data_IF_993061294435
#
_entry.id   IF_993061294435
#
_cell.length_a   1.000
_cell.length_b   1.000
_cell.length_c   1.000
_cell.angle_alpha   90.00
_cell.angle_beta   90.00
_cell.angle_gamma   90.00
#
_symmetry.space_group_name_H-M   'P 1'
#
loop_
_entity.id
_entity.type
_entity.pdbx_description
1 polymer ?
#
# COMPACT_ATOMS: atom_id res chain seq x y z
N UNK A 1 -51.76 0.28 -79.10
CA UNK A 1 -52.12 -0.10 -77.78
C UNK A 1 -50.84 0.87 -76.99
N UNK A 2 -50.65 2.05 -76.60
CA UNK A 2 -49.80 2.37 -75.59
C UNK A 2 -49.51 2.51 -74.18
N UNK A 3 -49.33 1.33 -73.28
CA UNK A 3 -49.16 1.18 -72.37
C UNK A 3 -48.25 2.30 -71.64
N UNK A 4 -48.79 3.32 -70.97
CA UNK A 4 -47.96 4.05 -70.26
C UNK A 4 -47.43 3.57 -67.99
N UNK A 5 -45.85 3.43 -68.05
CA UNK A 5 -45.79 3.02 -66.93
C UNK A 5 -45.55 4.55 -65.81
N UNK A 6 -46.48 4.65 -64.84
CA UNK A 6 -46.40 5.81 -64.21
C UNK A 6 -45.37 4.97 -62.75
N UNK A 7 -44.28 5.56 -62.58
CA UNK A 7 -43.28 5.45 -61.44
C UNK A 7 -44.00 6.11 -60.70
N UNK A 8 -44.46 6.09 -59.63
CA UNK A 8 -44.63 6.76 -58.15
C UNK A 8 -43.24 7.10 -57.41
N UNK A 9 -42.65 8.32 -57.75
CA UNK A 9 -41.64 8.33 -56.70
C UNK A 9 -41.83 8.75 -55.06
N UNK A 10 -42.39 8.05 -54.10
CA UNK A 10 -42.52 8.68 -52.90
C UNK A 10 -41.15 9.17 -52.46
N UNK A 11 -41.16 10.60 -52.35
CA UNK A 11 -39.87 10.99 -51.42
C UNK A 11 -40.02 10.81 -50.35
N UNK A 12 -39.57 10.14 -49.44
CA UNK A 12 -39.59 10.73 -48.10
C UNK A 12 -38.28 11.75 -47.60
N UNK A 13 -39.19 12.81 -47.44
CA UNK A 13 -38.47 14.06 -46.97
C UNK A 13 -38.30 13.89 -45.59
N UNK A 14 -37.04 13.65 -45.19
CA UNK A 14 -36.74 13.48 -43.89
C UNK A 14 -36.51 14.99 -43.34
N UNK A 15 -37.74 15.69 -42.58
CA UNK A 15 -37.53 16.51 -41.74
C UNK A 15 -36.68 16.66 -40.83
N UNK A 16 -35.35 16.76 -40.59
CA UNK A 16 -34.33 16.92 -39.15
C UNK A 16 -35.56 18.65 -38.56
N UNK A 17 -35.74 17.65 -37.23
CA UNK A 17 -35.88 19.20 -36.95
C UNK A 17 -34.40 19.66 -35.78
N UNK A 18 -34.03 20.51 -35.78
CA UNK A 18 -32.65 21.11 -35.28
C UNK A 18 -33.70 21.51 -33.74
N UNK A 19 -33.78 20.50 -33.08
CA UNK A 19 -33.98 20.88 -31.58
C UNK A 19 -32.64 21.34 -31.17
N UNK A 20 -32.67 22.25 -30.44
CA UNK A 20 -31.97 23.49 -30.07
C UNK A 20 -31.65 22.65 -28.63
N UNK A 21 -30.20 21.55 -28.28
CA UNK A 21 -29.42 21.04 -27.57
C UNK A 21 -29.09 22.38 -26.37
N UNK A 22 -30.10 22.69 -25.18
CA UNK A 22 -29.84 22.55 -23.83
C UNK A 22 -27.95 22.40 -23.81
N UNK A 23 -27.12 22.88 -23.38
CA UNK A 23 -25.81 22.69 -23.24
C UNK A 23 -25.76 22.45 -21.66
N UNK A 24 -25.70 20.98 -21.18
CA UNK A 24 -25.37 21.15 -20.02
C UNK A 24 -23.68 20.30 -19.94
N UNK A 25 -23.53 22.21 -19.03
CA UNK A 25 -22.02 21.73 -18.67
C UNK A 25 -22.06 20.73 -17.43
N UNK A 26 -21.83 19.49 -17.43
CA UNK A 26 -21.86 18.71 -16.60
C UNK A 26 -19.67 18.93 -16.60
N UNK A 27 -19.30 18.42 -15.46
CA UNK A 27 -17.82 18.02 -15.59
C UNK A 27 -17.67 16.91 -16.18
N UNK A 28 -17.45 17.22 -17.29
CA UNK A 28 -16.99 15.71 -18.19
C UNK A 28 -15.65 15.80 -17.88
N UNK A 29 -14.88 14.44 -18.28
CA UNK A 29 -13.93 13.90 -18.28
C UNK A 29 -13.41 14.89 -19.27
N UNK A 30 -12.05 15.44 -19.77
CA UNK A 30 -11.49 16.35 -20.78
C UNK A 30 -10.83 14.91 -21.49
N UNK A 31 -11.55 14.01 -22.48
CA UNK A 31 -10.88 12.97 -23.43
C UNK A 31 -10.28 14.35 -24.40
N UNK A 32 -9.06 13.58 -24.93
CA UNK A 32 -8.71 14.03 -26.15
C UNK A 32 -9.48 14.49 -26.88
N UNK A 33 -8.90 15.23 -28.49
CA UNK A 33 -9.96 15.08 -29.64
C UNK A 33 -9.90 13.52 -30.08
N UNK A 34 -11.44 13.04 -30.68
CA UNK A 34 -10.97 11.47 -31.55
C UNK A 34 -10.54 11.52 -33.02
N UNK A 35 -10.27 13.12 -33.00
CA UNK A 35 -9.30 12.47 -34.65
C UNK A 35 -10.33 12.34 -35.84
N UNK A 36 -9.80 11.65 -36.11
CA UNK A 36 -10.28 10.70 -37.73
C UNK A 36 -10.80 9.36 -37.10
N UNK A 37 -12.35 8.75 -37.13
CA UNK A 37 -12.81 8.18 -36.44
C UNK A 37 -12.21 6.95 -37.35
N UNK A 38 -12.65 5.69 -36.95
CA UNK A 38 -12.66 4.43 -37.95
C UNK A 38 -13.64 4.22 -39.17
N UNK A 39 -14.82 5.18 -39.02
CA UNK A 39 -15.48 5.25 -39.89
C UNK A 39 -15.04 6.15 -41.08
N UNK A 40 -14.35 7.03 -41.05
CA UNK A 40 -13.91 7.47 -41.67
C UNK A 40 -12.78 7.05 -43.19
N UNK A 41 -13.02 7.31 -44.28
CA UNK A 41 -11.79 7.09 -45.35
C UNK A 41 -10.38 7.36 -44.78
N UNK A 42 -10.51 8.23 -44.45
CA UNK A 42 -8.52 8.62 -44.03
C UNK A 42 -7.95 8.45 -43.17
N UNK A 43 -9.21 7.44 -42.13
CA UNK A 43 -8.38 6.63 -40.77
C UNK A 43 -7.06 6.25 -40.85
N UNK A 44 -6.42 6.09 -41.99
CA UNK A 44 -5.30 5.15 -42.01
C UNK A 44 -3.70 6.33 -42.06
N UNK A 45 -4.51 7.67 -42.06
CA UNK A 45 -3.54 8.56 -42.15
C UNK A 45 -3.23 8.99 -40.46
N UNK A 46 -4.82 8.76 -39.48
CA UNK A 46 -4.67 9.00 -37.86
C UNK A 46 -3.25 7.47 -37.71
N UNK A 47 -3.79 6.47 -37.51
CA UNK A 47 -2.89 5.44 -37.71
C UNK A 47 -1.26 5.43 -37.77
N UNK A 48 -1.38 5.94 -39.31
CA UNK A 48 -0.01 6.45 -39.49
C UNK A 48 1.24 7.54 -38.76
N UNK A 49 -0.03 8.48 -38.17
CA UNK A 49 0.71 9.56 -37.12
C UNK A 49 0.94 8.76 -35.86
N UNK A 50 -0.01 8.49 -35.14
CA UNK A 50 0.26 6.77 -34.55
C UNK A 50 1.64 6.01 -34.06
N UNK A 51 1.96 5.32 -35.54
CA UNK A 51 2.71 4.90 -35.46
C UNK A 51 4.13 6.09 -35.82
N UNK A 52 4.03 6.99 -36.46
CA UNK A 52 5.42 7.77 -36.40
C UNK A 52 5.75 8.16 -34.71
N UNK A 53 4.04 8.59 -34.38
CA UNK A 53 4.77 8.89 -32.46
C UNK A 53 5.50 8.14 -31.71
N UNK A 54 4.89 6.83 -31.93
CA UNK A 54 5.77 5.48 -31.27
C UNK A 54 6.94 5.08 -31.89
N UNK A 55 7.16 5.42 -33.15
CA UNK A 55 8.70 5.46 -33.42
C UNK A 55 9.44 6.20 -32.81
N UNK A 56 9.01 7.63 -32.89
CA UNK A 56 9.99 8.32 -32.21
C UNK A 56 10.06 8.25 -30.76
N UNK A 57 9.11 7.37 -30.29
CA UNK A 57 8.79 7.59 -28.34
C UNK A 57 9.79 5.99 -28.36
N UNK A 58 11.08 6.65 -27.58
CA UNK A 58 12.24 5.74 -27.67
C UNK A 58 12.20 4.80 -26.05
N UNK A 59 11.73 5.34 -25.63
CA UNK A 59 11.73 5.30 -24.04
C UNK A 59 10.17 4.41 -23.35
N UNK A 60 10.59 3.41 -22.59
CA UNK A 60 9.57 2.46 -22.35
C UNK A 60 8.37 3.23 -21.80
N UNK A 61 8.98 4.06 -20.69
CA UNK A 61 7.58 4.04 -20.03
C UNK A 61 6.90 5.46 -20.51
N UNK A 62 7.72 6.47 -21.43
CA UNK A 62 6.96 7.69 -22.41
C UNK A 62 5.99 6.35 -23.62
N UNK A 63 6.46 5.40 -24.02
CA UNK A 63 5.63 4.53 -24.72
C UNK A 63 4.32 4.03 -24.36
N UNK A 64 4.04 3.49 -22.92
CA UNK A 64 3.65 3.22 -21.65
C UNK A 64 2.43 4.73 -21.75
N UNK A 65 2.75 5.56 -21.23
CA UNK A 65 1.84 6.94 -21.21
C UNK A 65 1.33 7.12 -23.15
N UNK A 66 1.99 6.95 -23.78
CA UNK A 66 1.65 7.13 -25.01
C UNK A 66 0.46 6.52 -25.60
N UNK A 67 0.70 4.87 -25.27
CA UNK A 67 -0.44 4.23 -25.39
C UNK A 67 -1.98 4.59 -24.62
N UNK A 68 -2.06 4.78 -23.41
CA UNK A 68 -2.94 4.99 -22.56
C UNK A 68 -3.47 7.04 -23.17
N UNK A 69 -2.74 7.26 -23.55
CA UNK A 69 -2.71 8.22 -24.54
C UNK A 69 -4.15 7.77 -25.55
N UNK A 70 -3.53 6.90 -26.41
CA UNK A 70 -4.26 6.20 -27.77
C UNK A 70 -5.43 5.76 -27.00
N UNK A 71 -4.89 5.24 -26.21
CA UNK A 71 -6.52 4.47 -25.46
C UNK A 71 -7.72 5.73 -25.06
N UNK A 72 -6.98 6.45 -24.34
CA UNK A 72 -8.08 7.91 -24.28
C UNK A 72 -8.50 8.20 -26.05
N UNK A 73 -8.19 8.42 -26.57
CA UNK A 73 -8.38 9.13 -28.50
C UNK A 73 -9.18 7.77 -28.40
N UNK A 74 -9.14 6.47 -28.53
CA UNK A 74 -9.86 5.34 -29.10
C UNK A 74 -11.08 5.89 -28.27
N UNK A 75 -11.34 5.78 -26.67
CA UNK A 75 -12.91 5.96 -25.80
C UNK A 75 -13.31 7.30 -27.02
N UNK A 76 -12.79 8.32 -27.34
CA UNK A 76 -13.42 9.79 -27.57
C UNK A 76 -14.06 9.32 -28.98
N UNK A 77 -13.33 8.35 -30.09
CA UNK A 77 -13.78 7.89 -30.90
C UNK A 77 -15.31 6.53 -30.38
N UNK A 78 -15.03 6.21 -29.48
CA UNK A 78 -16.12 5.25 -29.26
C UNK A 78 -17.41 6.13 -28.84
N UNK A 79 -17.22 7.13 -28.24
CA UNK A 79 -18.07 8.27 -27.86
C UNK A 79 -18.77 8.73 -29.46
N UNK A 80 -18.02 9.30 -29.87
CA UNK A 80 -18.36 9.98 -31.37
C UNK A 80 -19.39 9.05 -32.07
N UNK A 81 -18.80 7.72 -32.73
CA UNK A 81 -18.93 6.93 -33.27
C UNK A 81 -20.74 6.31 -32.44
N UNK A 82 -20.85 5.96 -31.07
CA UNK A 82 -22.12 6.33 -30.84
C UNK A 82 -23.25 6.86 -31.06
N UNK A 83 -22.56 8.50 -30.63
CA UNK A 83 -23.40 9.79 -31.05
C UNK A 83 -23.76 9.54 -32.41
N UNK A 84 -23.10 9.57 -33.66
CA UNK A 84 -23.51 9.54 -34.45
C UNK A 84 -24.05 8.62 -35.48
N UNK A 85 -23.48 7.46 -35.16
CA UNK A 85 -24.06 5.89 -36.14
C UNK A 85 -24.25 5.01 -35.19
N UNK A 86 -24.45 5.48 -34.25
CA UNK A 86 -25.23 4.00 -33.20
C UNK A 86 -24.10 2.89 -33.44
N UNK A 87 -24.70 1.94 -32.16
CA UNK A 87 -24.33 0.82 -32.04
C UNK A 87 -23.89 -0.35 -32.83
N UNK A 88 -24.05 -0.57 -34.11
CA UNK A 88 -24.22 -1.42 -35.04
C UNK A 88 -23.19 -0.61 -36.30
N UNK A 89 -23.05 0.72 -35.92
CA UNK A 89 -21.23 0.90 -36.32
C UNK A 89 -19.93 0.01 -36.55
N UNK A 90 -19.85 -0.23 -37.96
CA UNK A 90 -17.92 -1.52 -38.06
C UNK A 90 -16.97 -0.68 -37.33
N UNK A 91 -17.03 0.87 -37.39
CA UNK A 91 -16.28 1.61 -36.35
C UNK A 91 -16.05 1.27 -34.80
N UNK A 92 -17.36 0.77 -34.34
CA UNK A 92 -17.26 0.75 -32.60
C UNK A 92 -16.23 -0.11 -32.67
N UNK A 93 -16.46 -1.81 -32.77
CA UNK A 93 -15.67 -3.08 -33.06
C UNK A 93 -14.40 -2.42 -32.86
N UNK A 94 -13.97 -1.73 -33.72
CA UNK A 94 -12.42 -1.75 -34.53
C UNK A 94 -11.92 -0.36 -33.07
N UNK A 95 -12.76 0.25 -32.59
CA UNK A 95 -12.25 1.43 -31.61
C UNK A 95 -12.20 0.87 -30.29
N UNK A 96 -13.26 -0.29 -30.06
CA UNK A 96 -13.04 -1.08 -28.97
C UNK A 96 -11.76 -2.13 -29.09
N UNK A 97 -11.35 -2.86 -29.77
CA UNK A 97 -10.45 -3.48 -30.08
C UNK A 97 -9.13 -3.15 -30.26
N UNK A 98 -9.18 -1.82 -30.79
CA UNK A 98 -7.97 -0.87 -30.72
C UNK A 98 -7.59 -0.27 -29.02
N UNK A 99 -8.70 0.07 -28.46
CA UNK A 99 -8.92 0.78 -26.93
C UNK A 99 -7.96 -0.86 -26.14
N UNK A 100 -8.63 -1.75 -26.24
CA UNK A 100 -7.82 -2.90 -25.80
C UNK A 100 -6.59 -3.50 -26.33
N UNK A 101 -6.36 -3.02 -27.10
CA UNK A 101 -4.94 -3.53 -27.36
C UNK A 101 -4.05 -2.17 -27.39
N UNK A 102 -4.42 -1.07 -27.05
CA UNK A 102 -3.75 0.31 -26.45
C UNK A 102 -3.17 -0.37 -24.92
N UNK A 103 -4.25 -0.57 -24.03
CA UNK A 103 -4.24 -0.72 -22.92
C UNK A 103 -3.20 -2.09 -22.53
N UNK A 104 -3.91 -3.61 -23.36
CA UNK A 104 -2.66 -4.15 -23.55
C UNK A 104 -1.01 -4.17 -23.16
N UNK A 105 -0.64 -2.98 -24.81
CA UNK A 105 0.56 -2.99 -24.44
C UNK A 105 1.18 -1.83 -23.44
N UNK A 106 0.34 -1.43 -23.01
CA UNK A 106 0.68 -0.25 -21.56
C UNK A 106 1.20 -1.07 -20.41
N UNK A 107 0.33 -2.19 -19.94
CA UNK A 107 0.92 -3.22 -18.96
C UNK A 107 1.75 -4.31 -19.64
N UNK A 108 1.82 -4.63 -20.89
CA UNK A 108 2.48 -5.24 -21.16
C UNK A 108 4.21 -4.60 -21.39
N UNK A 109 4.62 -3.28 -21.20
CA UNK A 109 5.74 -2.57 -21.06
C UNK A 109 5.59 -2.26 -19.46
N UNK A 110 4.47 -2.59 -18.40
CA UNK A 110 5.20 -2.90 -17.47
C UNK A 110 5.90 -3.48 -17.04
N UNK A 111 5.05 -5.19 -17.70
CA UNK A 111 5.84 -6.15 -17.03
C UNK A 111 7.05 -6.54 -17.84
N UNK A 112 7.35 -6.23 -19.20
CA UNK A 112 8.99 -6.10 -19.35
C UNK A 112 9.43 -5.33 -19.13
N UNK A 113 9.16 -4.01 -18.23
CA UNK A 113 10.54 -3.57 -17.36
C UNK A 113 10.69 -4.23 -16.42
N UNK A 114 9.76 -4.11 -15.62
CA UNK A 114 10.53 -5.53 -13.98
C UNK A 114 10.40 -6.33 -14.50
N UNK A 115 10.42 -7.49 -15.53
CA UNK A 115 11.54 -8.07 -15.96
C UNK A 115 12.80 -8.05 -16.58
N UNK A 116 13.44 -7.00 -16.48
CA UNK A 116 14.41 -6.23 -16.27
C UNK A 116 14.94 -5.89 -15.26
N UNK A 117 14.27 -5.71 -14.41
CA UNK A 117 14.68 -5.67 -12.82
C UNK A 117 14.62 -3.95 -12.19
N UNK A 118 13.68 -3.25 -12.87
CA UNK A 118 13.53 -2.12 -13.05
C UNK A 118 11.70 -2.11 -11.73
N UNK A 119 12.12 -0.97 -11.09
CA UNK A 119 10.75 -0.90 -10.13
C UNK A 119 10.18 0.16 -11.31
N UNK A 120 8.97 -0.49 -11.42
CA UNK A 120 7.75 -0.14 -12.20
C UNK A 120 6.70 0.11 -11.43
N UNK A 121 6.61 0.24 -10.15
CA UNK A 121 5.17 0.86 -9.18
C UNK A 121 5.06 2.17 -9.57
N UNK A 122 5.78 3.32 -9.74
CA UNK A 122 5.44 4.07 -10.02
C UNK A 122 4.74 4.55 -11.45
N UNK A 123 5.74 3.88 -12.50
CA UNK A 123 5.01 3.88 -13.96
C UNK A 123 3.46 3.07 -13.79
N UNK A 124 3.55 1.96 -13.16
CA UNK A 124 1.78 1.49 -12.63
C UNK A 124 0.73 2.35 -12.28
N UNK A 125 1.38 3.08 -11.49
CA UNK A 125 0.30 3.99 -10.45
C UNK A 125 0.39 5.03 -11.19
N UNK A 126 0.69 5.95 -12.16
CA UNK A 126 0.68 6.55 -13.12
C UNK A 126 -0.21 6.62 -14.03
N UNK A 127 -0.06 5.12 -14.65
CA UNK A 127 -0.62 4.50 -15.87
C UNK A 127 -2.47 3.93 -15.27
N UNK A 128 -2.53 3.91 -14.27
CA UNK A 128 -4.06 3.76 -13.51
C UNK A 128 -3.88 5.16 -13.57
N UNK A 129 -3.49 5.87 -12.52
CA UNK A 129 -4.15 7.29 -11.93
C UNK A 129 -4.71 7.80 -13.80
N UNK A 130 -3.68 8.07 -14.71
CA UNK A 130 -4.15 8.68 -16.35
C UNK A 130 -5.21 7.82 -16.89
N UNK A 131 -5.82 6.73 -16.69
CA UNK A 131 -6.67 6.05 -17.39
C UNK A 131 -7.95 6.08 -16.45
N UNK A 132 -7.86 6.58 -15.24
CA UNK A 132 -9.19 6.88 -14.57
C UNK A 132 -10.37 7.81 -15.34
N UNK A 133 -9.68 8.32 -15.83
CA UNK A 133 -10.58 9.53 -16.44
C UNK A 133 -11.22 8.92 -17.71
N UNK A 134 -10.41 8.73 -18.10
CA UNK A 134 -10.90 8.32 -20.06
C UNK A 134 -12.02 6.85 -19.07
N UNK A 135 -11.34 6.27 -18.55
CA UNK A 135 -12.80 4.92 -18.04
C UNK A 135 -13.98 5.55 -18.00
N UNK A 136 -13.88 6.63 -17.01
CA UNK A 136 -15.45 7.63 -16.62
C UNK A 136 -15.78 7.90 -17.51
N UNK A 137 -15.34 8.37 -18.95
CA UNK A 137 -15.91 9.11 -19.80
C UNK A 137 -16.32 7.74 -20.86
N UNK A 138 -15.77 6.86 -21.03
CA UNK A 138 -16.45 5.67 -21.66
C UNK A 138 -18.14 4.93 -21.33
N UNK A 139 -17.98 5.10 -19.85
CA UNK A 139 -18.99 4.89 -19.04
C UNK A 139 -20.08 5.73 -19.76
N UNK A 140 -19.78 6.71 -18.56
CA UNK A 140 -20.63 8.07 -19.48
C UNK A 140 -21.27 7.97 -20.73
N UNK A 141 -20.35 7.34 -21.86
CA UNK A 141 -20.24 7.52 -23.37
C UNK A 141 -21.62 6.16 -23.77
N UNK A 142 -21.39 5.17 -22.94
CA UNK A 142 -22.37 3.96 -23.12
C UNK A 142 -24.32 4.51 -22.85
N UNK A 143 -23.93 4.73 -20.86
CA UNK A 143 -24.99 5.60 -20.19
C UNK A 143 -25.61 6.61 -21.68
N UNK A 144 -24.89 7.39 -21.92
CA UNK A 144 -25.61 8.77 -22.94
C UNK A 144 -26.22 7.79 -23.88
N UNK A 145 -26.01 6.96 -24.77
CA UNK A 145 -26.47 6.35 -25.74
C UNK A 145 -27.64 5.43 -25.57
N UNK A 146 -27.14 4.73 -24.33
CA UNK A 146 -28.55 4.15 -23.30
C UNK A 146 -29.85 4.68 -22.98
N UNK A 147 -29.68 5.81 -22.68
CA UNK A 147 -30.49 7.45 -22.40
C UNK A 147 -31.39 7.52 -23.64
N UNK A 148 -30.83 7.62 -24.99
CA UNK A 148 -31.10 8.03 -26.19
C UNK A 148 -32.13 6.94 -26.51
N UNK A 149 -31.70 5.75 -26.87
CA UNK A 149 -32.17 4.58 -27.62
C UNK A 149 -33.43 4.24 -26.52
N UNK A 150 -33.89 4.63 -24.97
CA UNK A 150 -34.59 4.45 -24.56
C UNK A 150 -35.79 5.85 -24.26
N UNK A 151 -35.13 6.82 -24.78
CA UNK A 151 -36.14 8.12 -25.07
C UNK A 151 -36.71 7.82 -26.56
N UNK A 152 -35.97 7.03 -27.57
CA UNK A 152 -36.27 6.54 -28.73
C UNK A 152 -37.65 5.40 -28.84
N UNK A 153 -36.94 4.80 -27.79
CA UNK A 153 -38.31 3.67 -27.49
C UNK A 153 -39.26 3.90 -27.28
N UNK A 154 -39.59 4.76 -26.25
CA UNK A 154 -40.58 5.35 -25.38
C UNK A 154 -40.98 6.32 -26.40
N UNK A 155 -40.59 7.02 -27.35
CA UNK A 155 -41.56 7.82 -28.47
C UNK A 155 -42.15 7.45 -29.36
N UNK A 156 -41.26 5.91 -29.71
CA UNK A 156 -42.10 4.70 -30.82
C UNK A 156 -43.30 4.26 -30.10
N UNK A 157 -43.13 4.01 -28.82
CA UNK A 157 -44.16 3.61 -28.19
C UNK A 157 -45.65 4.27 -28.16
N UNK A 158 -44.97 5.42 -28.16
CA UNK A 158 -46.22 6.44 -28.40
C UNK A 158 -46.76 6.90 -29.21
N UNK A 159 -45.97 6.71 -30.36
CA UNK A 159 -46.78 6.64 -31.74
C UNK A 159 -47.25 5.64 -32.36
N UNK A 160 -46.55 4.12 -31.66
CA UNK A 160 -47.58 3.42 -32.28
C UNK A 160 -48.92 2.87 -31.23
N UNK A 161 -49.22 3.87 -29.79
CA UNK A 161 -50.49 3.92 -29.53
C UNK A 161 -51.75 4.45 -30.49
N UNK A 162 -51.05 6.21 -30.89
CA UNK A 162 -51.61 7.02 -31.50
C UNK A 162 -51.81 6.44 -33.29
N UNK A 163 -51.08 5.40 -33.67
CA UNK A 163 -52.05 5.15 -34.72
C UNK A 163 -52.29 3.73 -34.90
N UNK A 164 -52.52 2.91 -33.55
CA UNK A 164 -53.52 2.14 -33.31
C UNK A 164 -54.82 2.40 -33.44
N UNK A 165 -54.63 3.78 -32.46
CA UNK A 165 -55.80 4.77 -32.06
C UNK A 165 -57.03 5.57 -33.00
N UNK A 166 -56.16 5.63 -34.52
CA UNK A 166 -56.54 6.39 -35.61
C UNK A 166 -56.70 5.26 -36.38
N UNK A 167 -56.58 4.01 -36.16
CA UNK A 167 -56.62 2.96 -37.41
C UNK A 167 -55.89 2.55 -38.25
N UNK A 168 -54.72 3.49 -38.35
CA UNK A 168 -53.36 2.88 -39.30
C UNK A 168 -52.78 1.75 -38.99
N UNK A 169 -53.39 0.71 -39.31
CA UNK A 169 -52.21 -0.32 -39.23
C UNK A 169 -51.26 -0.73 -39.80
N UNK A 170 -50.93 0.17 -41.13
CA UNK A 170 -49.81 -0.13 -41.63
C UNK A 170 -48.86 0.53 -41.30
N UNK A 171 -48.73 2.18 -40.62
CA UNK A 171 -47.78 2.77 -39.62
C UNK A 171 -47.66 2.30 -38.31
N UNK A 172 -49.09 1.42 -37.76
CA UNK A 172 -48.63 0.92 -36.54
C UNK A 172 -47.60 -0.20 -36.55
N UNK A 173 -47.95 -1.02 -38.31
CA UNK A 173 -46.63 -2.01 -38.41
C UNK A 173 -45.23 -1.69 -38.32
N UNK A 174 -45.18 -1.00 -39.06
CA UNK A 174 -43.66 0.04 -39.46
C UNK A 174 -42.94 0.40 -38.23
N UNK A 175 -43.71 1.12 -37.60
CA UNK A 175 -43.18 1.39 -36.07
C UNK A 175 -42.70 0.30 -34.92
N UNK A 176 -43.71 -0.48 -35.27
CA UNK A 176 -43.05 -1.78 -34.72
C UNK A 176 -41.90 -2.41 -34.89
N UNK A 177 -41.59 -2.31 -36.21
CA UNK A 177 -40.58 -3.21 -36.85
C UNK A 177 -38.97 -2.07 -36.33
N UNK A 178 -39.22 -0.72 -36.26
CA UNK A 178 -38.82 0.03 -35.83
C UNK A 178 -38.36 0.21 -34.14
N UNK A 179 -39.55 -0.10 -33.56
CA UNK A 179 -39.14 -0.85 -32.20
C UNK A 179 -38.55 -2.06 -32.02
N UNK A 180 -38.67 -2.58 -32.85
CA UNK A 180 -37.84 -3.94 -32.60
C UNK A 180 -36.20 -4.11 -32.44
N UNK A 181 -36.09 -3.07 -33.29
CA UNK A 181 -34.27 -2.56 -34.16
C UNK A 181 -33.91 -1.73 -32.87
N UNK A 182 -35.04 -0.78 -32.53
CA UNK A 182 -33.77 -0.14 -31.04
C UNK A 182 -34.03 -1.21 -30.39
N UNK A 183 -34.69 -1.53 -29.53
CA UNK A 183 -34.44 -3.14 -28.47
C UNK A 183 -33.46 -3.77 -28.68
N UNK A 184 -33.12 -4.31 -30.30
CA UNK A 184 -32.05 -5.28 -30.68
C UNK A 184 -30.55 -4.23 -30.33
N UNK A 185 -30.85 -2.92 -30.79
CA UNK A 185 -29.65 -1.92 -30.42
C UNK A 185 -28.99 -1.87 -28.95
N UNK A 186 -30.32 -1.69 -28.02
CA UNK A 186 -30.00 -1.79 -26.90
C UNK A 186 -29.08 -2.75 -26.36
N UNK A 187 -29.99 -4.28 -26.67
CA UNK A 187 -29.35 -6.00 -26.14
C UNK A 187 -27.36 -5.63 -26.68
N UNK A 188 -27.89 -5.01 -27.82
CA UNK A 188 -26.13 -4.56 -28.28
C UNK A 188 -25.04 -3.75 -28.15
N UNK A 189 -25.81 -2.82 -27.12
CA UNK A 189 -25.01 -2.02 -26.77
C UNK A 189 -24.63 -2.26 -25.07
N UNK A 190 -25.73 -3.50 -24.37
CA UNK A 190 -24.97 -3.91 -23.27
C UNK A 190 -23.97 -5.12 -23.27
N UNK A 191 -24.32 -5.88 -24.56
CA UNK A 191 -22.67 -7.04 -24.78
C UNK A 191 -21.75 -5.68 -25.22
N UNK A 192 -21.61 -4.18 -25.70
CA UNK A 192 -20.44 -3.94 -26.30
C UNK A 192 -20.14 -3.07 -24.74
N UNK A 193 -20.83 -2.58 -23.79
CA UNK A 193 -20.25 -2.29 -22.62
C UNK A 193 -19.28 -2.83 -21.87
N UNK A 194 -20.53 -4.53 -21.41
CA UNK A 194 -19.34 -5.44 -21.15
C UNK A 194 -18.56 -5.97 -21.56
N UNK A 195 -18.30 -6.50 -22.77
CA UNK A 195 -16.93 -6.27 -23.72
C UNK A 195 -15.69 -5.56 -23.58
N UNK A 196 -16.71 -4.02 -23.35
CA UNK A 196 -15.41 -2.88 -22.68
C UNK A 196 -14.98 -3.04 -21.40
N UNK A 197 -16.08 -3.05 -20.73
CA UNK A 197 -15.76 -3.40 -19.16
C UNK A 197 -14.44 -4.50 -18.79
N UNK A 198 -15.21 -5.47 -19.22
CA UNK A 198 -14.47 -6.47 -19.18
C UNK A 198 -12.58 -6.55 -19.54
N UNK A 199 -12.30 -5.95 -20.78
CA UNK A 199 -11.36 -5.48 -21.23
C UNK A 199 -10.47 -4.43 -20.52
N UNK A 200 -11.54 -3.87 -19.70
CA UNK A 200 -10.54 -2.83 -18.62
C UNK A 200 -10.29 -3.30 -17.73
N UNK A 201 -10.99 -4.09 -16.98
CA UNK A 201 -10.89 -4.56 -15.74
C UNK A 201 -9.74 -5.34 -15.46
N UNK A 202 -9.56 -6.16 -16.64
CA UNK A 202 -8.81 -7.08 -16.92
C UNK A 202 -7.39 -6.47 -16.93
N UNK A 203 -7.01 -5.56 -17.73
CA UNK A 203 -6.00 -4.84 -17.51
C UNK A 203 -5.30 -3.69 -16.41
N UNK A 204 -6.22 -3.52 -15.74
CA UNK A 204 -6.47 -2.49 -14.06
C UNK A 204 -6.09 -3.96 -13.49
N UNK A 205 -6.61 -5.20 -13.29
CA UNK A 205 -5.80 -5.89 -12.25
C UNK A 205 -4.65 -6.53 -12.80
N UNK A 206 -3.81 -6.06 -13.95
CA UNK A 206 -2.76 -6.65 -14.28
C UNK A 206 -1.85 -5.22 -13.80
N UNK A 207 -2.24 -4.44 -13.91
CA UNK A 207 -1.59 -2.51 -13.05
C UNK A 207 -1.36 -3.06 -11.25
N UNK A 208 -2.52 -3.50 -10.46
CA UNK A 208 -2.62 -3.65 -9.67
C UNK A 208 -2.29 -4.59 -8.78
N UNK A 209 -1.68 -5.79 -9.27
CA UNK A 209 -1.26 -7.10 -9.29
C UNK A 209 0.48 -6.58 -8.62
N UNK A 210 0.92 -5.47 -9.29
CA UNK A 210 2.37 -4.99 -9.72
C UNK A 210 2.44 -4.24 -8.62
N UNK A 211 1.45 -3.33 -8.33
CA UNK A 211 0.85 -2.04 -7.16
C UNK A 211 1.39 -3.18 -5.79
N UNK A 212 0.56 -3.77 -5.50
CA UNK A 212 -0.12 -4.43 -4.44
C UNK A 212 1.30 -5.56 -3.85
N UNK A 213 2.35 -5.81 -4.64
CA UNK A 213 3.62 -6.62 -4.73
C UNK A 213 4.41 -6.01 -4.19
N UNK A 214 4.32 -4.48 -4.68
CA UNK A 214 5.06 -3.56 -4.15
C UNK A 214 5.44 -3.24 -2.77
N UNK A 215 3.46 -2.90 -2.29
CA UNK A 215 3.21 -2.16 -0.94
C UNK A 215 3.52 -3.55 0.04
N UNK A 216 3.22 -4.45 0.16
CA UNK A 216 3.30 -5.76 0.50
C UNK A 216 5.14 -6.33 0.61
N UNK A 217 6.30 -6.13 0.08
CA UNK A 217 7.53 -5.92 0.13
C UNK A 217 8.02 -4.58 1.23
N UNK A 218 7.36 -3.66 1.10
CA UNK A 218 7.62 -2.06 1.70
C UNK A 218 6.98 -2.68 3.09
N UNK A 219 5.78 -2.83 3.14
CA UNK A 219 5.20 -3.27 4.66
C UNK A 219 6.02 -4.40 5.38
N UNK A 220 5.98 -5.57 4.38
CA UNK A 220 7.30 -6.57 5.30
C UNK A 220 8.64 -6.05 5.92
N UNK A 221 9.31 -4.81 4.45
CA UNK A 221 10.45 -4.51 5.04
C UNK A 221 10.24 -3.32 6.35
N UNK A 222 9.53 -2.83 6.14
CA UNK A 222 8.83 -1.67 7.36
C UNK A 222 8.32 -2.53 9.00
N UNK A 223 7.80 -3.55 9.03
CA UNK A 223 7.71 -4.33 10.07
C UNK A 223 9.00 -4.97 10.91
N UNK A 224 9.65 -5.94 9.82
CA UNK A 224 11.08 -5.96 10.27
C UNK A 224 11.93 -5.24 10.90
N UNK A 225 11.95 -3.70 10.12
CA UNK A 225 12.66 -3.01 11.10
C UNK A 225 11.69 -2.44 12.31
N UNK A 226 10.79 -2.43 12.15
CA UNK A 226 10.08 -2.23 13.18
C UNK A 226 10.38 -3.31 14.58
N UNK A 227 10.13 -4.55 14.29
CA UNK A 227 10.48 -5.26 15.41
C UNK A 227 11.74 -5.78 15.99
N UNK A 228 13.41 -5.05 15.33
CA UNK A 228 14.25 -5.18 15.63
C UNK A 228 13.97 -3.73 16.65
N UNK A 229 13.64 -2.34 15.84
CA UNK A 229 13.23 -1.45 17.09
C UNK A 229 12.67 -1.90 18.66
N UNK A 230 11.44 -2.79 18.42
CA UNK A 230 11.19 -3.06 19.54
C UNK A 230 12.27 -3.70 20.62
N UNK A 231 12.67 -5.08 19.99
CA UNK A 231 13.69 -5.73 20.59
C UNK A 231 15.04 -4.29 21.21
N UNK A 232 15.40 -3.44 20.56
CA UNK A 232 16.15 -2.50 20.94
C UNK A 232 15.79 -2.18 22.30
N UNK A 233 14.28 -1.12 22.09
CA UNK A 233 14.07 -0.79 23.42
C UNK A 233 13.69 -1.18 24.34
N UNK A 234 13.20 -2.72 24.21
CA UNK A 234 13.09 -3.32 25.23
C UNK A 234 14.49 -4.33 26.16
N UNK A 235 15.56 -4.45 25.62
CA UNK A 235 16.70 -4.56 26.57
C UNK A 235 17.11 -3.17 26.44
N UNK A 236 17.04 -1.93 25.80
CA UNK A 236 17.16 -0.59 26.56
C UNK A 236 16.29 -0.23 27.82
N UNK A 237 15.27 -0.91 27.76
CA UNK A 237 14.47 -0.36 29.79
C UNK A 237 14.76 -1.43 30.33
N UNK A 238 15.59 -2.31 30.15
CA UNK A 238 16.12 -3.44 31.44
C UNK A 238 17.40 -3.59 31.88
N UNK A 239 17.96 -1.97 30.81
CA UNK A 239 19.07 -1.77 30.66
C UNK A 239 20.01 -2.75 30.35
N UNK A 240 19.69 -3.85 29.58
CA UNK A 240 20.63 -4.75 28.76
C UNK A 240 21.31 -4.28 27.45
N UNK A 241 22.67 -4.20 27.13
CA UNK A 241 23.25 -4.01 25.53
C UNK A 241 23.70 -5.29 25.02
N UNK A 242 22.45 -4.93 23.56
CA UNK A 242 22.56 -5.97 22.98
C UNK A 242 23.66 -5.82 21.62
N UNK A 243 24.77 -6.44 21.68
CA UNK A 243 26.22 -6.96 20.48
C UNK A 243 24.92 -6.55 19.80
N UNK A 244 25.93 -5.30 18.63
CA UNK A 244 25.14 -5.74 17.03
C UNK A 244 25.84 -6.53 16.13
N UNK A 245 26.52 -7.58 16.13
CA UNK A 245 26.99 -8.76 16.08
C UNK A 245 25.63 -9.45 15.53
N UNK A 246 24.95 -9.55 17.18
CA UNK A 246 23.03 -10.54 17.14
C UNK A 246 22.68 -10.08 16.21
N UNK A 247 22.33 -8.87 15.37
CA UNK A 247 21.73 -8.18 14.36
C UNK A 247 22.37 -8.49 12.79
N UNK A 248 23.76 -9.08 13.22
CA UNK A 248 24.10 -9.40 11.67
C UNK A 248 23.66 -10.08 10.72
N UNK A 249 23.43 -11.17 10.94
CA UNK A 249 22.13 -12.03 9.86
C UNK A 249 21.07 -11.30 9.22
N UNK A 250 20.09 -10.68 10.63
CA UNK A 250 18.88 -9.93 9.95
C UNK A 250 19.51 -8.65 9.23
N UNK A 251 20.57 -7.64 9.50
CA UNK A 251 21.15 -6.67 8.46
C UNK A 251 21.14 -7.12 7.20
N UNK A 252 22.05 -8.49 7.05
CA UNK A 252 22.39 -8.73 5.74
C UNK A 252 20.94 -9.16 4.78
N UNK A 253 20.02 -9.33 5.80
CA UNK A 253 18.97 -10.27 4.76
C UNK A 253 17.81 -8.96 4.62
N UNK A 254 17.57 -8.06 5.31
CA UNK A 254 17.15 -6.52 5.50
C UNK A 254 18.19 -5.71 4.21
N UNK A 255 19.03 -6.00 4.14
CA UNK A 255 20.01 -4.81 2.83
C UNK A 255 19.58 -5.65 1.32
N UNK A 256 19.55 -7.24 1.81
CA UNK A 256 19.34 -7.92 0.70
C UNK A 256 17.85 -7.56 -0.11
N UNK A 257 16.86 -7.47 1.09
CA UNK A 257 15.57 -7.48 1.02
C UNK A 257 15.08 -5.70 -0.19
N UNK A 258 16.07 -4.89 0.88
CA UNK A 258 15.95 -3.73 0.26
C UNK A 258 16.71 -3.41 -1.68
N UNK A 259 17.41 -3.97 -1.40
CA UNK A 259 18.47 -4.50 -2.97
C UNK A 259 17.35 -4.77 -3.90
N UNK A 260 16.89 -5.80 -3.10
CA UNK A 260 15.50 -6.73 -3.97
C UNK A 260 14.09 -5.75 -4.79
N UNK A 261 14.27 -5.07 -3.66
CA UNK A 261 13.07 -4.13 -3.82
C UNK A 261 13.65 -2.91 -4.51
N UNK A 262 14.41 -2.39 -4.54
CA UNK A 262 15.24 -1.26 -5.77
C UNK A 262 15.55 -2.07 -6.86
N UNK A 263 15.31 -3.17 -7.21
CA UNK A 263 15.47 -4.14 -8.31
C UNK A 263 14.45 -4.36 -8.96
N UNK A 264 13.27 -4.28 -8.47
CA UNK A 264 11.66 -4.07 -9.13
C UNK A 264 11.43 -5.96 -8.59
N UNK A 265 12.31 -6.50 -7.97
CA UNK A 265 11.79 -7.64 -7.66
C UNK A 265 11.04 -7.98 -6.24
N UNK A 266 9.58 -7.69 -6.06
CA UNK A 266 8.92 -7.51 -4.80
C UNK A 266 9.04 -8.95 -3.96
N UNK A 267 8.40 -9.84 -4.69
CA UNK A 267 8.18 -11.02 -4.61
C UNK A 267 9.32 -11.79 -3.37
N UNK A 268 10.44 -11.62 -4.41
CA UNK A 268 11.83 -11.79 -3.44
C UNK A 268 12.43 -11.05 -2.26
N UNK A 269 11.80 -9.54 -2.54
CA UNK A 269 12.04 -8.52 -1.42
C UNK A 269 10.96 -8.67 0.37
N UNK A 270 9.53 -9.10 -0.40
CA UNK A 270 8.97 -9.61 0.63
C UNK A 270 9.35 -10.84 1.76
N UNK A 271 9.72 -11.95 0.87
CA UNK A 271 10.46 -13.06 1.37
C UNK A 271 11.65 -12.41 2.00
N UNK A 272 12.56 -12.14 1.65
CA UNK A 272 13.55 -11.52 2.26
C UNK A 272 13.79 -11.16 3.54
N UNK A 273 12.59 -10.08 4.01
CA UNK A 273 12.22 -9.00 4.98
C UNK A 273 11.82 -10.58 5.64
N UNK A 274 10.23 -10.70 5.23
CA UNK A 274 10.13 -11.92 6.34
C UNK A 274 10.97 -13.09 7.16
N UNK A 275 12.33 -12.93 6.13
CA UNK A 275 13.33 -13.91 6.68
C UNK A 275 14.30 -13.18 7.94
N UNK A 276 14.36 -11.91 7.60
CA UNK A 276 14.99 -10.96 8.08
C UNK A 276 13.89 -11.27 9.62
N UNK A 277 12.65 -10.97 9.78
CA UNK A 277 11.67 -10.59 10.74
C UNK A 277 12.09 -12.01 11.55
N UNK A 278 11.63 -13.35 11.18
CA UNK A 278 12.09 -14.46 11.82
C UNK A 278 13.51 -14.90 12.36
N UNK A 279 14.44 -14.28 11.98
CA UNK A 279 15.64 -14.07 12.55
C UNK A 279 15.91 -13.12 13.73
N UNK A 280 15.10 -12.30 13.75
CA UNK A 280 14.91 -11.51 15.44
C UNK A 280 14.41 -12.78 16.21
N UNK A 281 13.63 -13.49 15.98
CA UNK A 281 12.83 -14.76 16.94
C UNK A 281 14.26 -14.91 18.06
N UNK A 282 15.39 -15.67 17.28
CA UNK A 282 16.61 -15.60 18.00
C UNK A 282 17.55 -15.13 18.74
N UNK A 283 17.18 -13.81 18.24
CA UNK A 283 17.63 -12.36 18.92
C UNK A 283 16.94 -12.06 20.35
N UNK A 284 16.02 -11.88 20.00
CA UNK A 284 14.24 -11.84 21.19
C UNK A 284 14.95 -13.12 22.51
N UNK A 285 15.16 -14.36 22.01
CA UNK A 285 15.66 -15.15 22.96
C UNK A 285 16.93 -15.18 24.02
N UNK A 286 17.71 -14.34 22.77
CA UNK A 286 19.01 -14.22 23.33
C UNK A 286 19.07 -12.40 24.58
N UNK A 287 18.00 -12.31 24.69
CA UNK A 287 18.14 -10.58 25.11
C UNK A 287 16.87 -11.17 26.11
N UNK A 288 16.01 -11.93 26.12
CA UNK A 288 15.74 -12.58 27.50
C UNK A 288 16.56 -13.18 28.12
N UNK A 289 17.24 -14.25 27.38
CA UNK A 289 18.26 -14.72 28.52
C UNK A 289 19.22 -13.84 29.34
N UNK A 290 19.48 -12.54 28.93
CA UNK A 290 20.38 -11.89 29.39
C UNK A 290 19.68 -11.03 30.05
N UNK A 291 18.42 -10.66 30.42
CA UNK A 291 18.09 -9.74 31.12
C UNK A 291 17.51 -11.01 32.85
N UNK A 292 17.67 -12.30 32.11
CA UNK A 292 17.36 -13.38 33.17
C UNK A 292 19.03 -13.79 34.28
N UNK A 293 20.11 -13.20 33.22
CA UNK A 293 20.92 -13.11 33.93
C UNK A 293 21.49 -12.30 34.97
N UNK A 294 20.94 -11.01 34.56
CA UNK A 294 21.30 -9.59 35.02
C UNK A 294 20.50 -10.06 36.34
N UNK A 295 19.24 -9.97 36.09
CA UNK A 295 18.46 -10.36 37.53
C UNK A 295 19.03 -11.23 38.33
N UNK A 296 19.92 -12.38 37.89
CA UNK A 296 20.53 -13.07 38.58
C UNK A 296 21.89 -12.29 38.94
N UNK A 297 22.29 -11.40 38.67
CA UNK A 297 23.50 -10.91 38.99
C UNK A 297 23.16 -9.53 40.14
N UNK A 298 21.94 -9.66 39.87
CA UNK A 298 21.27 -8.85 40.98
C UNK A 298 21.19 -8.98 42.23
N UNK A 299 20.42 -9.87 41.94
CA UNK A 299 20.16 -11.00 43.48
C UNK A 299 21.95 -11.35 44.32
N UNK A 300 22.64 -11.92 43.73
CA UNK A 300 23.57 -12.35 44.40
C UNK A 300 25.02 -11.22 44.98
N UNK A 301 24.54 -10.07 44.00
CA UNK A 301 25.05 -8.39 45.04
C UNK A 301 24.39 -8.39 45.99
N UNK A 302 23.29 -8.35 46.01
CA UNK A 302 22.74 -8.34 47.06
C UNK A 302 22.77 -9.13 48.06
N UNK A 303 22.92 -10.34 47.99
CA UNK A 303 23.11 -11.57 49.08
C UNK A 303 24.74 -11.42 49.53
N UNK A 304 25.67 -11.01 48.80
CA UNK A 304 26.83 -10.72 49.17
C UNK A 304 26.76 -9.78 50.06
N UNK A 305 26.19 -8.53 49.78
CA UNK A 305 26.03 -6.96 50.23
C UNK A 305 25.76 -7.81 51.84
N UNK A 306 24.90 -8.39 51.85
CA UNK A 306 24.05 -9.10 53.46
C UNK A 306 24.99 -9.73 53.88
N UNK A 307 25.28 -10.42 53.44
CA UNK A 307 26.61 -11.62 54.03
C UNK A 307 27.90 -10.51 54.94
N UNK A 308 28.33 -9.61 53.76
CA UNK A 308 29.37 -8.74 54.23
C UNK A 308 29.02 -8.04 55.00
N UNK A 309 27.73 -7.57 55.58
CA UNK A 309 27.24 -6.65 56.35
C UNK A 309 27.00 -7.77 57.68
N UNK A 310 26.57 -8.60 57.48
CA UNK A 310 26.34 -9.76 58.69
C UNK A 310 28.10 -10.04 59.53
N UNK A 311 28.89 -10.48 58.50
CA UNK A 311 30.00 -10.25 58.93
C UNK A 311 30.88 -9.21 59.38
N UNK A 312 30.61 -8.04 59.16
CA UNK A 312 31.10 -7.02 60.24
C UNK A 312 30.25 -6.49 61.01
N UNK A 313 29.02 -6.63 61.49
CA UNK A 313 28.48 -7.39 63.09
C UNK A 313 29.26 -8.30 63.47
N UNK A 314 29.20 -9.21 63.47
CA UNK A 314 29.80 -10.27 64.10
C UNK A 314 31.30 -9.90 64.57
N UNK A 315 32.15 -9.25 63.60
CA UNK A 315 33.44 -8.74 64.20
C UNK A 315 33.57 -7.56 64.86
N UNK A 316 32.75 -6.91 64.77
CA UNK A 316 32.42 -5.58 65.88
C UNK A 316 31.91 -6.02 66.68
N UNK A 317 30.88 -7.19 67.22
CA UNK A 317 30.62 -7.53 68.50
C UNK A 317 31.89 -8.71 69.31
N UNK A 318 33.06 -9.13 68.38
CA UNK A 318 33.98 -9.60 68.93
C UNK A 318 35.01 -9.04 69.56
N UNK A 319 34.63 -7.73 68.62
CA UNK A 319 36.06 -6.66 68.90
C UNK A 319 35.56 -5.85 70.46
N UNK A 320 33.88 -5.96 70.77
CA UNK A 320 33.09 -5.16 71.73
C UNK A 320 33.53 -6.07 73.25
N UNK A 321 33.12 -7.31 72.62
CA UNK A 321 33.41 -8.93 73.88
C UNK A 321 34.92 -8.43 74.46
N UNK A 322 36.22 -8.70 73.56
CA UNK A 322 37.50 -8.21 73.45
C UNK A 322 37.82 -7.51 74.50
N UNK A 323 37.13 -6.02 73.81
CA UNK A 323 37.68 -4.91 74.48
C UNK A 323 36.77 -5.05 76.22
N UNK A 324 35.56 -5.11 76.58
CA UNK A 324 35.19 -5.90 77.61
C UNK A 324 36.08 -6.52 78.40
N UNK A 325 36.57 -7.39 77.95
CA UNK A 325 36.92 -8.26 78.71
C UNK A 325 38.69 -7.73 79.29
N UNK A 326 39.08 -7.27 77.94
CA UNK A 326 40.94 -6.05 78.61
C UNK A 326 40.47 -5.05 79.37
N UNK A 327 39.07 -4.55 80.04
CA UNK A 327 38.41 -3.46 80.46
C UNK A 327 38.70 -4.01 81.85
N UNK A 328 38.04 -4.67 81.87
CA UNK A 328 37.80 -6.19 83.27
C UNK A 328 38.94 -6.45 83.82
N UNK A 329 40.35 -6.93 83.04
CA UNK A 329 41.81 -7.22 83.08
C UNK A 329 42.57 -5.65 83.81
N UNK A 330 42.38 -4.69 83.14
CA UNK A 330 43.00 -3.32 83.37
C UNK A 330 42.12 -3.01 85.14
N UNK A 331 41.26 -3.11 85.25
CA UNK A 331 40.63 -2.80 86.64
C UNK A 331 41.42 -3.93 87.49
N UNK A 332 40.74 -4.94 87.33
CA UNK A 332 41.85 -5.77 88.07
C UNK A 332 42.71 -5.75 88.63
N UNK A 333 44.01 -4.85 87.79
CA UNK A 333 45.27 -4.85 87.67
C UNK A 333 45.54 -3.38 88.39
N UNK A 334 44.54 -1.86 88.09
CA UNK A 334 44.70 -1.06 88.84
C UNK A 334 44.13 -1.56 90.28
N UNK A 335 43.24 -2.22 90.73
CA UNK A 335 42.51 -2.75 91.56
C UNK A 335 43.95 -3.10 92.78
N UNK A 336 44.79 -3.65 92.23
CA UNK A 336 45.86 -4.52 93.05
C UNK A 336 46.91 -3.77 93.06
N UNK A 337 47.27 -2.30 91.63
CA UNK A 337 48.53 -1.67 92.15
C UNK A 337 47.85 -0.77 92.99
N UNK A 338 46.78 -0.18 92.94
CA UNK A 338 46.10 0.88 94.25
C UNK A 338 46.12 -0.40 95.93
N UNK A 339 46.27 -1.54 95.93
CA UNK A 339 46.31 -2.15 96.95
C UNK A 339 47.92 -1.88 97.48
N UNK A 340 48.49 -2.28 96.44
CA UNK A 340 50.37 -2.86 96.50
C UNK A 340 50.49 -0.95 96.74
N UNK A 341 50.27 0.01 96.40
CA UNK A 341 50.23 1.36 97.25
C UNK A 341 49.93 2.17 98.35
N UNK A 342 48.43 1.43 98.24
CA UNK A 342 48.33 1.44 99.95
C UNK A 342 48.94 0.96 100.87
N UNK A 343 49.18 -0.34 100.57
CA UNK A 343 50.56 -1.40 101.57
C UNK A 343 51.58 -0.21 101.31
N UNK A 344 51.95 -0.01 100.61
CA UNK A 344 53.24 1.14 100.59
C UNK A 344 53.37 1.97 101.40
N UNK A 345 51.99 2.72 101.54
CA UNK A 345 51.81 4.06 102.25
C UNK A 345 51.55 4.09 103.43
N UNK A 346 51.21 2.86 104.09
CA UNK A 346 51.03 2.02 105.19
C UNK A 346 52.49 1.98 106.31
N UNK A 347 53.45 1.37 105.24
CA UNK A 347 54.83 0.75 105.52
C UNK A 347 55.34 2.27 105.73
N UNK A 348 55.35 3.42 104.81
CA UNK A 348 55.82 4.82 105.02
C UNK A 348 55.19 5.50 106.42
N UNK A 349 53.87 5.32 107.16
CA UNK A 349 53.22 5.89 107.79
C UNK A 349 53.99 5.16 108.98
N UNK A 350 54.21 3.62 109.48
CA UNK A 350 54.83 2.83 110.27
C UNK A 350 56.44 3.32 110.39
N UNK A 351 57.38 3.77 109.36
CA UNK A 351 58.18 4.17 109.05
C UNK A 351 58.46 5.67 110.30
N UNK A 352 57.05 5.92 109.58
CA UNK A 352 57.38 7.89 110.50
C UNK A 352 56.90 7.69 111.60
N UNK A 353 56.31 6.69 112.32
CA UNK A 353 55.99 7.19 113.87
C UNK A 353 56.82 6.35 114.73
N UNK A 354 57.75 5.51 114.23
CA UNK A 354 59.38 5.27 114.53
C UNK A 354 60.14 6.38 115.07
N UNK A 355 60.12 7.45 114.40
CA UNK A 355 61.48 8.29 114.45
C UNK A 355 60.62 9.84 115.70
N UNK A 356 59.23 9.37 116.55
CA UNK A 356 58.74 10.20 117.34
C UNK A 356 58.99 9.72 118.85
N UNK A 357 59.68 8.56 118.68
CA UNK A 357 60.09 7.73 120.52
C UNK A 357 61.76 7.99 120.86
N UNK A 358 62.30 8.47 119.92
CA UNK A 358 63.73 9.05 120.42
C UNK A 358 63.93 10.71 121.04
#
# INVERSE_FOLDING_TARGET
MKKTFIFSMFALMTLFVLGGGTVFAQNQAVLPNAGLTPESNFYFLDKFGEALREFFTFNPEGKAHLQITFASERIAEIKVILETKGVEAKGLEVAQSRLQANLANAATIVVDQKAKGKDVSQLAKELDDEFDAPKTALEEAFEAEERALEAQEKELKGKILEARRVGDTAQAESLMQQLGQIKAQKELLELKEEEAEDALEQEEERLEEEMEAKEEAEKAIREAEKEKQEILDEAAEEDVTVPAEAFGKFDSLLAQARAALAAGNFQEAKRLAKQAEKNLDSVEEAVEDLEDAKEKEEELKEEQEEKEREAKEEQEEKLKEEAEKDAKRLEKEQEKAEDDARKAEERLREVGNEEEDN
#
